data_IF_708200226630
#
_entry.id   IF_708200226630
#
_cell.length_a   1.000
_cell.length_b   1.000
_cell.length_c   1.000
_cell.angle_alpha   90.00
_cell.angle_beta   90.00
_cell.angle_gamma   90.00
#
_symmetry.space_group_name_H-M   'P 1'
#
loop_
_entity.id
_entity.type
_entity.pdbx_description
1 polymer ?
#
# COMPACT_ATOMS: atom_id res chain seq x y z
N UNK A 1 6.03 6.41 -7.15
CA UNK A 1 4.03 5.82 -6.36
C UNK A 1 3.77 7.34 -6.36
N UNK A 2 2.50 7.43 -5.74
CA UNK A 2 1.93 8.56 -5.76
C UNK A 2 1.58 8.78 -4.53
N UNK A 3 0.69 7.73 -3.83
CA UNK A 3 -0.04 7.65 -2.37
C UNK A 3 0.11 6.02 -1.71
N UNK A 4 0.12 6.53 -0.14
CA UNK A 4 -0.13 4.77 0.23
C UNK A 4 -0.42 5.27 1.42
N UNK A 5 -1.55 4.48 1.50
CA UNK A 5 -2.93 3.92 2.82
C UNK A 5 -2.36 3.24 3.13
N UNK A 6 -2.12 2.79 4.45
CA UNK A 6 -2.06 1.53 5.40
C UNK A 6 -2.83 1.49 6.08
N UNK A 7 -3.98 0.50 7.13
CA UNK A 7 -4.74 0.43 8.65
C UNK A 7 -4.17 -1.22 8.73
N UNK A 8 -3.85 -0.56 10.17
CA UNK A 8 -3.23 -1.67 10.82
C UNK A 8 -3.62 -1.15 12.40
N UNK A 9 -3.52 -2.13 12.94
CA UNK A 9 -4.37 -1.99 14.84
C UNK A 9 -3.84 -0.58 15.54
N UNK A 10 -2.56 -0.04 15.00
CA UNK A 10 -1.75 1.51 15.51
C UNK A 10 -1.27 2.21 14.71
N UNK A 11 -1.11 3.31 14.85
CA UNK A 11 -0.83 4.53 14.30
C UNK A 11 1.13 4.01 13.83
N UNK A 12 1.50 4.02 14.74
CA UNK A 12 3.13 3.38 14.35
C UNK A 12 3.21 2.54 13.69
N UNK A 13 2.52 1.60 13.53
CA UNK A 13 2.55 0.00 12.65
C UNK A 13 2.41 0.58 11.04
N UNK A 14 0.93 1.40 11.21
CA UNK A 14 0.27 2.29 10.20
C UNK A 14 1.72 2.78 9.36
N UNK A 15 2.33 3.76 9.70
CA UNK A 15 3.12 4.95 9.82
C UNK A 15 4.24 4.39 9.53
N UNK A 16 4.92 3.54 9.72
CA UNK A 16 5.73 2.22 9.37
C UNK A 16 5.64 2.04 8.47
N UNK A 17 5.30 1.03 8.03
CA UNK A 17 4.48 0.46 6.91
C UNK A 17 4.41 1.61 5.62
N UNK A 18 3.55 2.37 5.73
CA UNK A 18 3.32 3.67 4.96
C UNK A 18 4.64 4.20 4.37
N UNK A 19 5.73 4.46 5.23
CA UNK A 19 7.04 4.84 4.99
C UNK A 19 7.72 3.78 4.22
N UNK A 20 7.61 2.50 4.63
CA UNK A 20 8.46 1.28 4.04
C UNK A 20 7.61 1.14 2.64
N UNK A 21 7.03 1.16 2.23
CA UNK A 21 6.40 0.71 0.91
C UNK A 21 6.50 2.03 0.46
N UNK A 22 6.32 3.38 0.84
CA UNK A 22 6.61 4.42 -0.42
C UNK A 22 8.02 4.70 -0.81
N UNK A 23 9.00 3.80 -0.22
CA UNK A 23 10.38 3.85 -0.65
C UNK A 23 10.62 2.38 -1.03
N UNK A 24 9.91 1.16 -1.10
CA UNK A 24 10.08 0.34 -1.41
C UNK A 24 10.42 -0.08 -3.31
N UNK A 25 11.08 -0.98 -3.39
CA UNK A 25 10.61 -1.23 -5.06
C UNK A 25 9.91 -2.40 -5.09
N UNK A 26 9.20 -2.56 -6.16
CA UNK A 26 7.96 -3.68 -6.26
C UNK A 26 8.32 -5.22 -5.64
N UNK A 27 9.69 -5.84 -6.16
CA UNK A 27 10.24 -6.85 -5.17
C UNK A 27 10.09 -7.04 -3.81
N UNK A 28 10.34 -6.23 -3.40
CA UNK A 28 10.04 -5.65 -1.96
C UNK A 28 8.87 -5.62 -1.51
N UNK A 29 7.83 -5.22 -2.06
CA UNK A 29 6.32 -4.61 -1.82
C UNK A 29 6.10 -6.18 -1.60
N UNK A 30 5.91 -7.40 -2.23
CA UNK A 30 5.70 -8.31 -2.09
C UNK A 30 5.82 -9.08 -0.75
N UNK A 31 6.65 -9.02 -0.32
CA UNK A 31 7.29 -9.65 1.07
C UNK A 31 6.74 -8.77 2.37
N UNK A 32 6.20 -7.52 2.23
CA UNK A 32 5.49 -6.35 3.22
C UNK A 32 3.75 -6.72 2.92
N UNK A 33 3.68 -7.32 1.63
CA UNK A 33 2.18 -7.37 1.42
C UNK A 33 1.61 -8.22 2.15
N UNK A 34 2.56 -9.57 2.71
CA UNK A 34 2.26 -10.49 3.22
C UNK A 34 1.51 -10.56 4.90
N UNK A 35 2.38 -9.49 5.45
CA UNK A 35 1.67 -9.02 6.80
C UNK A 35 0.68 -8.68 7.16
N UNK A 36 -0.28 -9.18 6.84
CA UNK A 36 -1.44 -9.33 7.77
C UNK A 36 -2.30 -7.68 7.77
N UNK A 37 -2.28 -7.01 6.75
CA UNK A 37 -2.16 -5.09 6.66
C UNK A 37 -3.06 -4.87 5.39
N UNK A 38 -4.16 -3.82 5.90
CA UNK A 38 -4.74 -3.54 4.66
C UNK A 38 -4.05 -2.11 4.12
N UNK A 39 -3.99 -2.43 2.91
CA UNK A 39 -3.62 -1.40 1.93
C UNK A 39 -4.05 -0.75 0.76
N UNK A 40 -3.94 0.66 0.13
CA UNK A 40 -4.23 0.99 -0.57
C UNK A 40 -3.19 1.93 -1.17
N UNK A 41 -2.84 1.78 -2.29
CA UNK A 41 -1.27 1.69 -3.48
C UNK A 41 -2.00 2.96 -4.37
N UNK A 42 -1.56 3.79 -4.76
CA UNK A 42 -1.75 4.89 -6.44
C UNK A 42 -0.05 5.56 -6.59
N UNK A 43 -0.16 4.81 -8.21
CA UNK A 43 1.11 4.97 -8.54
C UNK A 43 1.03 5.33 -10.27
N UNK A 44 1.61 5.53 -10.76
CA UNK A 44 1.92 5.38 -12.12
C UNK A 44 2.26 4.74 -12.49
N UNK A 45 2.07 4.08 -13.54
CA UNK A 45 2.49 3.06 -14.78
C UNK A 45 3.92 3.69 -15.74
N UNK A 46 4.19 2.20 -16.27
CA UNK A 46 5.08 2.74 -17.27
C UNK A 46 4.85 3.61 -18.35
N UNK A 47 3.39 3.96 -18.81
CA UNK A 47 2.43 4.82 -19.76
C UNK A 47 1.91 6.24 -19.13
N UNK A 48 2.55 6.38 -18.09
CA UNK A 48 2.08 7.63 -16.84
C UNK A 48 0.10 7.18 -16.77
N UNK A 49 0.00 6.26 -16.82
CA UNK A 49 -1.63 5.84 -16.35
C UNK A 49 -1.69 6.18 -14.73
N UNK A 50 -2.99 6.03 -14.52
CA UNK A 50 -3.22 6.24 -12.99
C UNK A 50 -3.53 4.51 -12.77
N UNK A 51 -2.80 3.70 -11.65
CA UNK A 51 -2.66 2.71 -11.06
C UNK A 51 -3.65 2.16 -9.71
N UNK A 52 -4.33 1.58 -9.67
CA UNK A 52 -4.43 1.28 -7.61
C UNK A 52 -3.95 -0.17 -7.41
N UNK A 53 -3.43 -0.50 -6.64
CA UNK A 53 -2.75 -1.61 -6.03
C UNK A 53 -3.47 -1.61 -4.72
N UNK A 54 -4.64 -2.89 -4.28
CA UNK A 54 -5.37 -2.87 -3.06
C UNK A 54 -4.89 -3.76 -2.17
N UNK A 55 -4.85 -4.43 -1.18
CA UNK A 55 -5.48 -5.80 -0.67
C UNK A 55 -6.92 -6.17 -0.75
N UNK A 56 -7.41 -7.01 -0.25
CA UNK A 56 -8.90 -7.89 -0.39
C UNK A 56 -9.84 -6.96 1.00
N UNK A 57 -9.37 -6.66 1.87
CA UNK A 57 -9.89 -6.37 3.23
C UNK A 57 -9.75 -4.84 2.89
N UNK A 58 -8.63 -4.47 2.34
CA UNK A 58 -9.07 -2.72 2.19
C UNK A 58 -10.53 -2.46 1.20
N UNK A 59 -11.13 -3.45 0.29
CA UNK A 59 -12.03 -3.14 -0.05
C UNK A 59 -13.78 -2.59 0.74
N UNK A 60 -13.13 -3.61 1.94
CA UNK A 60 -14.30 -3.00 2.71
C UNK A 60 -14.46 -1.78 3.54
N UNK A 61 -13.63 -0.93 3.37
CA UNK A 61 -13.56 0.46 3.51
C UNK A 61 -13.68 1.62 2.17
N UNK A 62 -13.87 1.08 1.22
CA UNK A 62 -14.21 1.46 -0.04
C UNK A 62 -15.43 1.38 -0.22
N UNK A 63 -16.06 2.49 -0.77
CA UNK A 63 -17.53 2.32 -0.61
C UNK A 63 -17.93 3.17 -1.97
#
# INVERSE_FOLDING_TARGET
>A
MLSVTVIAPDCVTADAYATALLVSTEDRLDRLLHAAIDYYIIYLDAADNYRIRQSEGMKRYIR
#
